data_IF_441051926051
#
_entry.id   IF_441051926051
#
_cell.length_a   1.000
_cell.length_b   1.000
_cell.length_c   1.000
_cell.angle_alpha   90.00
_cell.angle_beta   90.00
_cell.angle_gamma   90.00
#
_symmetry.space_group_name_H-M   'P 1'
#
loop_
_entity.id
_entity.type
_entity.pdbx_description
1 polymer ?
#
# COMPACT_ATOMS: atom_id res chain seq x y z
N UNK A 1 2.37 25.44 15.76
CA UNK A 1 1.14 24.73 15.60
C UNK A 1 0.37 24.20 16.60
N UNK A 2 -0.66 24.15 16.15
CA UNK A 2 -1.23 23.00 17.36
C UNK A 2 -2.07 22.16 17.15
N UNK A 3 -2.20 20.90 17.78
CA UNK A 3 -2.50 19.05 18.02
C UNK A 3 -3.21 19.13 16.81
N UNK A 4 -4.51 20.20 16.43
CA UNK A 4 -5.52 19.73 15.59
C UNK A 4 -5.05 19.84 13.67
N UNK A 5 -4.22 20.70 14.15
CA UNK A 5 -3.88 21.57 12.85
C UNK A 5 -2.74 20.53 12.36
N UNK A 6 -1.99 20.02 13.34
CA UNK A 6 -0.68 18.55 13.06
C UNK A 6 -0.94 17.62 12.42
N UNK A 7 -2.11 16.76 13.28
CA UNK A 7 -3.10 15.87 12.92
C UNK A 7 -3.55 16.03 11.57
N UNK A 8 -4.46 17.26 11.09
CA UNK A 8 -5.08 17.74 9.55
C UNK A 8 -3.76 17.66 8.45
N UNK A 9 -2.54 18.08 8.91
CA UNK A 9 -1.24 18.20 8.17
C UNK A 9 -0.71 16.32 7.60
N UNK A 10 -0.84 15.84 8.77
CA UNK A 10 -0.17 14.58 8.82
C UNK A 10 -1.22 13.38 7.85
N UNK A 11 -2.68 13.91 8.30
CA UNK A 11 -3.46 12.68 7.08
C UNK A 11 -3.18 13.26 5.77
N UNK A 12 -3.29 14.45 5.11
CA UNK A 12 -3.45 15.00 3.88
C UNK A 12 -1.96 14.40 3.52
N UNK A 13 -0.60 14.54 3.89
CA UNK A 13 0.09 14.00 3.43
C UNK A 13 0.65 12.63 3.24
N UNK A 14 -0.12 11.75 4.31
CA UNK A 14 -0.53 10.47 3.93
C UNK A 14 -1.48 10.34 2.31
N UNK A 15 -2.71 10.87 2.63
CA UNK A 15 -3.03 10.85 1.49
C UNK A 15 -2.75 11.15 0.22
N UNK A 16 -1.40 12.71 -0.01
CA UNK A 16 -0.87 12.58 -1.26
C UNK A 16 0.02 11.86 -1.36
N UNK A 17 0.77 11.21 -0.64
CA UNK A 17 1.53 10.44 -0.73
C UNK A 17 0.86 8.67 -1.52
N UNK A 18 -0.25 8.13 -0.78
CA UNK A 18 -1.28 7.16 -1.38
C UNK A 18 -1.37 7.35 -2.98
N UNK A 19 -1.93 8.93 -3.55
CA UNK A 19 -2.20 9.61 -4.50
C UNK A 19 -0.97 9.50 -5.54
N UNK A 20 -0.41 9.77 -5.08
CA UNK A 20 1.67 9.33 -5.86
C UNK A 20 1.79 8.35 -6.59
N UNK A 21 0.85 7.31 -5.12
CA UNK A 21 1.74 5.78 -5.39
C UNK A 21 0.21 5.21 -6.35
N UNK A 22 -0.65 5.23 -6.46
CA UNK A 22 -2.00 5.14 -7.39
C UNK A 22 -1.32 5.51 -8.49
N UNK A 23 -0.66 6.89 -9.11
CA UNK A 23 -0.94 7.44 -10.34
C UNK A 23 0.52 6.93 -10.59
N UNK A 24 1.68 5.98 -10.38
CA UNK A 24 2.71 5.36 -10.96
C UNK A 24 2.06 4.22 -11.26
N UNK A 25 1.44 3.29 -10.41
CA UNK A 25 0.71 2.26 -11.06
C UNK A 25 -0.76 2.41 -12.01
N UNK A 26 -1.30 3.59 -12.03
CA UNK A 26 -2.13 3.30 -13.18
C UNK A 26 -1.41 3.89 -14.21
N UNK A 27 -0.17 4.30 -14.40
CA UNK A 27 0.60 4.65 -15.30
C UNK A 27 1.12 3.78 -15.55
N UNK A 28 1.29 2.68 -15.31
CA UNK A 28 2.30 1.41 -15.40
C UNK A 28 1.40 0.31 -15.76
N UNK A 29 -0.52 0.79 -16.10
CA UNK A 29 -1.33 -0.34 -16.92
C UNK A 29 -1.96 -0.88 -15.50
N UNK A 30 -1.62 -0.47 -14.10
CA UNK A 30 -2.93 -1.02 -13.09
C UNK A 30 -4.21 -1.04 -12.93
N UNK A 31 -4.83 -1.08 -12.53
CA UNK A 31 -6.21 -0.89 -12.42
C UNK A 31 -6.71 -0.96 -10.43
N UNK A 32 -6.90 0.70 -10.28
CA UNK A 32 -7.31 0.32 -8.84
C UNK A 32 -8.16 -0.43 -8.24
N UNK A 33 -8.39 -1.04 -7.76
CA UNK A 33 -9.60 -1.74 -7.31
C UNK A 33 -10.11 -1.25 -5.69
N UNK A 34 -9.61 -0.96 -5.02
CA UNK A 34 -9.59 -0.43 -3.64
C UNK A 34 -8.59 0.38 -3.03
N UNK A 35 -9.13 1.28 -2.13
CA UNK A 35 -8.22 2.18 -1.55
C UNK A 35 -8.61 1.95 -0.13
N UNK A 36 -7.71 2.19 0.55
CA UNK A 36 -7.86 1.78 2.32
C UNK A 36 -9.08 0.73 2.66
N UNK A 37 -8.25 -0.11 2.36
CA UNK A 37 -9.66 -1.27 2.33
C UNK A 37 -9.22 -1.75 3.48
N UNK A 38 -10.39 -2.46 4.57
CA UNK A 38 -10.20 -3.43 5.65
C UNK A 38 -10.50 -4.59 5.72
N UNK A 39 -10.16 -5.69 6.44
CA UNK A 39 -10.23 -6.20 6.41
C UNK A 39 -10.27 -7.20 7.92
N UNK A 40 -10.10 -8.37 8.01
CA UNK A 40 -10.39 -8.96 9.99
C UNK A 40 -8.79 -8.71 10.21
N UNK A 41 -7.84 -9.18 9.16
CA UNK A 41 -6.37 -9.20 9.63
C UNK A 41 -6.01 -7.87 9.57
N UNK A 42 -6.61 -7.03 8.92
CA UNK A 42 -5.48 -5.39 8.89
C UNK A 42 -6.59 -4.85 7.35
N UNK A 43 -5.15 -3.39 7.62
CA UNK A 43 -5.64 -2.45 6.18
C UNK A 43 -4.57 -2.87 5.38
N UNK A 44 -5.30 -2.76 4.00
CA UNK A 44 -4.14 -2.60 2.92
C UNK A 44 -3.86 -1.13 1.95
N UNK A 45 -3.83 -0.43 2.00
CA UNK A 45 -3.48 1.30 1.46
C UNK A 45 -4.08 1.01 0.29
N UNK A 46 -3.65 0.29 -0.59
CA UNK A 46 -3.96 0.38 -2.02
C UNK A 46 -4.19 -1.16 -2.56
N UNK A 47 -5.28 -1.55 -3.47
CA UNK A 47 -5.02 -2.91 -3.99
C UNK A 47 -5.66 -2.68 -5.65
N UNK A 48 -4.42 -3.32 -6.14
CA UNK A 48 -4.14 -2.72 -7.92
C UNK A 48 -4.64 -4.41 -8.41
N UNK A 49 -5.21 -4.38 -9.97
CA UNK A 49 -5.20 -5.44 -10.96
C UNK A 49 -4.02 -5.20 -11.83
N UNK A 50 -3.22 -5.79 -12.29
CA UNK A 50 -2.40 -5.81 -13.61
C UNK A 50 -2.67 -7.15 -14.16
N UNK A 51 -3.07 -6.98 -15.30
CA UNK A 51 -3.89 -8.70 -16.08
C UNK A 51 -4.36 -9.49 -15.01
N UNK A 52 -3.81 -10.71 -15.01
CA UNK A 52 -4.76 -11.29 -13.43
C UNK A 52 -4.22 -11.66 -12.49
N UNK A 53 -3.30 -10.53 -12.21
CA UNK A 53 -2.24 -10.43 -10.69
C UNK A 53 -2.89 -9.51 -9.75
N UNK A 54 -3.30 -9.77 -8.68
CA UNK A 54 -3.72 -8.60 -7.57
C UNK A 54 -1.77 -7.81 -7.03
N UNK A 55 -1.86 -6.62 -6.97
CA UNK A 55 -1.06 -6.14 -6.01
C UNK A 55 -1.76 -5.32 -5.01
N UNK A 56 -0.89 -5.39 -3.84
CA UNK A 56 -1.29 -5.02 -2.25
C UNK A 56 -0.24 -4.18 -1.84
N UNK A 57 -0.39 -2.89 -1.85
CA UNK A 57 0.80 -2.06 -1.99
C UNK A 57 0.45 -1.45 -0.23
N UNK A 58 1.76 -1.50 0.20
CA UNK A 58 1.44 -0.87 1.82
C UNK A 58 2.15 0.67 1.36
N UNK A 59 1.86 2.18 1.57
CA UNK A 59 2.44 2.79 1.22
C UNK A 59 2.91 3.77 2.84
N UNK A 60 4.21 3.77 3.15
CA UNK A 60 5.42 4.11 3.97
C UNK A 60 6.26 5.73 3.66
N UNK A 61 5.77 6.77 4.39
CA UNK A 61 6.13 7.96 4.13
C UNK A 61 6.93 8.27 5.27
N UNK A 62 8.06 9.05 4.65
CA UNK A 62 8.76 10.04 5.87
C UNK A 62 9.52 11.21 5.37
N UNK A 63 10.77 11.27 6.05
CA UNK A 63 11.65 11.85 5.61
C UNK A 63 12.55 11.48 4.47
N UNK A 64 13.02 10.26 4.28
CA UNK A 64 13.86 10.16 3.39
C UNK A 64 13.18 8.14 3.24
N UNK A 65 13.80 7.51 2.52
CA UNK A 65 13.78 5.98 2.14
C UNK A 65 13.81 5.42 2.72
N UNK A 66 15.02 5.79 4.01
CA UNK A 66 15.44 4.32 4.85
C UNK A 66 14.96 4.84 5.93
N UNK A 67 14.37 5.62 6.51
CA UNK A 67 13.52 6.49 7.16
C UNK A 67 11.86 5.53 7.17
N UNK A 68 11.31 6.05 6.17
CA UNK A 68 10.44 5.28 5.40
C UNK A 68 10.18 3.69 5.88
N UNK A 69 11.20 2.93 5.29
CA UNK A 69 11.72 1.34 5.55
C UNK A 69 11.91 0.93 6.74
N UNK A 70 12.25 1.92 7.30
CA UNK A 70 12.28 1.59 8.94
C UNK A 70 11.16 1.32 10.16
N UNK A 71 9.90 2.37 9.36
CA UNK A 71 8.60 2.09 10.20
C UNK A 71 7.95 0.34 9.46
N UNK A 72 8.29 0.00 8.79
CA UNK A 72 7.93 -1.20 8.10
C UNK A 72 7.96 -2.49 9.37
N UNK A 73 7.42 -3.41 10.04
CA UNK A 73 7.60 -4.52 10.61
C UNK A 73 7.28 -5.46 9.89
N UNK A 74 7.47 -6.92 10.62
CA UNK A 74 7.15 -8.57 10.15
C UNK A 74 5.62 -8.43 10.60
N UNK A 75 5.34 -8.18 11.20
CA UNK A 75 4.08 -7.94 11.86
C UNK A 75 2.92 -7.61 10.96
N UNK A 76 3.23 -6.44 10.62
CA UNK A 76 2.57 -5.29 9.33
C UNK A 76 2.32 -6.55 8.41
N UNK A 77 3.39 -6.83 7.67
CA UNK A 77 3.95 -7.25 6.55
C UNK A 77 2.90 -8.70 6.81
N UNK A 78 2.58 -9.25 8.19
CA UNK A 78 1.61 -10.35 8.38
C UNK A 78 0.90 -10.02 7.87
N UNK A 79 0.17 -9.12 8.44
CA UNK A 79 -1.43 -8.83 8.70
C UNK A 79 -1.50 -8.07 6.96
N UNK A 80 -0.76 -7.40 6.38
CA UNK A 80 -1.01 -7.92 5.18
C UNK A 80 -1.43 -8.76 4.23
N UNK A 81 -0.11 -9.61 4.26
CA UNK A 81 -0.35 -11.38 3.44
C UNK A 81 -2.07 -11.56 4.11
N UNK A 82 -2.08 -11.68 5.28
CA UNK A 82 -3.95 -12.60 5.61
C UNK A 82 -4.67 -11.47 4.78
N UNK A 83 -4.68 -10.42 4.74
CA UNK A 83 -5.17 -9.22 4.27
C UNK A 83 -6.11 -9.71 3.13
N UNK A 84 -4.77 -10.22 2.01
CA UNK A 84 -4.71 -10.18 0.62
C UNK A 84 -5.42 -11.78 0.16
N UNK A 85 -5.11 -12.57 1.53
CA UNK A 85 -5.82 -13.84 1.32
C UNK A 85 -7.33 -13.54 1.54
N UNK A 86 -7.36 -13.34 2.04
CA UNK A 86 -9.44 -12.36 2.51
C UNK A 86 -9.59 -11.89 1.53
N UNK A 87 -9.40 -11.03 0.52
CA UNK A 87 -9.53 -10.27 -0.41
C UNK A 87 -9.85 -11.11 -1.46
N UNK A 88 -8.75 -12.49 -1.79
CA UNK A 88 -8.62 -12.94 -2.77
C UNK A 88 -10.13 -13.67 -2.93
N UNK A 89 -10.26 -14.64 -1.75
CA UNK A 89 -11.51 -15.11 -1.35
C UNK A 89 -12.22 -14.88 -1.62
N UNK A 90 -12.68 -13.27 -1.81
CA UNK A 90 -13.85 -12.79 -1.63
C UNK A 90 -13.98 -12.21 -3.59
N UNK A 91 -13.39 -12.71 -4.11
CA UNK A 91 -13.03 -12.65 -6.24
C UNK A 91 -13.36 -13.94 -6.25
N UNK A 92 -13.66 -14.15 -7.63
CA UNK A 92 -14.22 -15.76 -8.70
C UNK A 92 -13.11 -16.31 -8.55
N UNK A 93 -11.62 -15.86 -8.88
CA UNK A 93 -10.34 -16.05 -8.67
C UNK A 93 -10.53 -16.70 -7.75
N UNK A 94 -10.56 -16.99 -6.01
CA UNK A 94 -10.22 -17.27 -4.69
C UNK A 94 -8.75 -17.29 -4.88
N UNK A 95 -8.31 -18.63 -4.28
CA UNK A 95 -7.04 -18.75 -4.29
C UNK A 95 -6.06 -19.33 -5.38
N UNK A 96 -6.53 -19.31 -6.62
CA UNK A 96 -6.20 -18.97 -7.66
C UNK A 96 -5.54 -17.85 -8.49
N UNK A 97 -5.80 -17.17 -7.46
CA UNK A 97 -5.26 -15.39 -8.49
C UNK A 97 -4.03 -15.67 -7.84
N UNK A 98 -3.00 -15.15 -9.12
CA UNK A 98 -1.37 -14.22 -8.25
C UNK A 98 -1.39 -13.21 -7.83
N UNK A 99 -0.58 -13.16 -6.68
CA UNK A 99 -0.98 -11.95 -5.66
C UNK A 99 0.96 -11.44 -5.47
N UNK A 100 0.90 -10.10 -5.74
CA UNK A 100 1.98 -9.50 -5.14
C UNK A 100 1.91 -8.93 -4.33
N UNK A 101 2.75 -8.65 -3.60
CA UNK A 101 2.77 -7.57 -2.14
C UNK A 101 3.67 -6.59 -2.48
N UNK A 102 3.72 -5.13 -2.61
CA UNK A 102 4.60 -3.98 -3.02
C UNK A 102 4.47 -2.88 -1.65
N UNK A 103 5.65 -2.60 -1.20
CA UNK A 103 6.08 -1.29 -0.71
C UNK A 103 6.39 -0.43 -1.08
N UNK A 104 5.46 0.26 -1.02
CA UNK A 104 5.74 2.25 -1.59
C UNK A 104 6.53 2.71 -0.45
N UNK A 105 7.96 2.98 -1.14
CA UNK A 105 8.52 3.98 0.00
C UNK A 105 8.05 6.00 -0.57
N UNK A 106 7.82 6.65 0.28
CA UNK A 106 7.07 8.02 -0.40
C UNK A 106 8.67 9.04 0.75
N UNK A 107 9.23 10.15 0.20
CA UNK A 107 9.70 10.86 0.95
C UNK A 107 9.25 12.79 0.57
N UNK A 108 9.78 13.34 1.66
CA UNK A 108 9.03 14.75 2.09
C UNK A 108 9.11 15.54 0.64
N UNK A 109 9.96 14.79 -0.48
CA UNK A 109 9.61 15.33 -2.15
C UNK A 109 8.78 14.86 -2.82
N UNK A 110 7.84 14.05 -2.04
CA UNK A 110 7.09 12.92 -3.19
C UNK A 110 7.62 12.23 -4.29
N UNK A 111 8.97 11.92 -3.72
CA UNK A 111 9.66 10.99 -4.57
C UNK A 111 9.14 9.54 -4.22
N UNK A 112 9.16 8.56 -4.68
CA UNK A 112 8.72 7.35 -4.65
C UNK A 112 9.84 6.25 -5.15
N UNK A 113 9.79 5.10 -4.51
CA UNK A 113 10.63 4.08 -4.51
C UNK A 113 9.43 3.04 -4.18
N UNK A 114 9.62 1.81 -5.28
CA UNK A 114 8.78 0.27 -4.93
C UNK A 114 9.29 -0.44 -4.75
N UNK A 115 9.23 -1.17 -3.63
CA UNK A 115 9.82 -2.64 -3.63
C UNK A 115 8.78 -3.26 -3.79
N UNK A 116 9.08 -4.06 -4.95
CA UNK A 116 8.12 -5.28 -5.23
C UNK A 116 8.43 -6.59 -4.96
N UNK A 117 6.79 -7.40 -4.78
CA UNK A 117 6.92 -8.71 -4.72
C UNK A 117 8.00 -9.20 -2.88
N UNK A 118 7.66 -8.25 -2.08
CA UNK A 118 8.07 -8.40 -0.49
C UNK A 118 8.03 -9.50 -0.08
N UNK A 119 9.06 -10.64 -0.18
CA UNK A 119 9.15 -11.80 0.66
C UNK A 119 9.17 -11.50 2.60
N UNK A 120 7.82 -12.64 2.97
CA UNK A 120 7.64 -12.71 4.19
C UNK A 120 8.80 -13.57 5.04
#
# INVERSE_FOLDING_TARGET
MDRKARGLNNYLNGVAAEDCVERLYCDAGAKVLKRRWRSKSGEVDLIFQLGTMFIFVEVKKAKDFAAAASRLSDRQMQRIAAAAEEFCASTPLGMEANIRIDVALVNDTSDSQIIENVSL
#
